data_IF_224208498196
#
_entry.id   IF_224208498196
#
_cell.length_a   1.000
_cell.length_b   1.000
_cell.length_c   1.000
_cell.angle_alpha   90.00
_cell.angle_beta   90.00
_cell.angle_gamma   90.00
#
_symmetry.space_group_name_H-M   'P 1'
#
loop_
_entity.id
_entity.type
_entity.pdbx_description
1 polymer ?
#
# COMPACT_ATOMS: atom_id res chain seq x y z
N UNK A 1 4.78 6.02 -23.34
CA UNK A 1 6.44 6.67 -24.42
C UNK A 1 6.23 7.20 -25.55
N UNK A 2 6.49 8.63 -25.43
CA UNK A 2 6.73 9.58 -26.49
C UNK A 2 8.01 10.06 -27.23
N UNK A 3 7.52 10.11 -28.48
CA UNK A 3 9.12 10.66 -29.42
C UNK A 3 9.08 12.32 -28.69
N UNK A 4 7.71 13.00 -28.97
CA UNK A 4 7.53 13.96 -28.14
C UNK A 4 7.59 14.28 -27.02
N UNK A 5 7.79 12.99 -26.06
CA UNK A 5 7.83 12.59 -24.83
C UNK A 5 9.15 14.02 -23.86
N UNK A 6 9.47 13.16 -22.69
CA UNK A 6 9.89 14.07 -21.51
C UNK A 6 11.73 14.38 -22.18
N UNK A 7 11.84 13.17 -22.63
CA UNK A 7 13.35 12.90 -23.20
C UNK A 7 13.68 14.27 -24.38
N UNK A 8 12.75 14.27 -25.40
CA UNK A 8 13.10 15.70 -26.35
C UNK A 8 12.82 17.01 -25.58
N UNK A 9 12.35 16.83 -24.89
CA UNK A 9 12.63 18.15 -23.87
C UNK A 9 14.09 19.18 -23.44
N UNK A 10 14.57 20.00 -24.44
CA UNK A 10 16.24 20.59 -23.62
C UNK A 10 16.31 19.98 -21.65
N UNK A 11 15.02 20.55 -21.11
CA UNK A 11 15.56 20.04 -19.62
C UNK A 11 15.70 18.65 -19.20
N UNK A 12 15.48 18.07 -20.09
CA UNK A 12 16.37 16.57 -19.67
C UNK A 12 17.41 15.63 -20.45
N UNK A 13 17.93 17.12 -21.44
CA UNK A 13 19.29 16.45 -22.13
C UNK A 13 20.61 17.23 -21.74
N UNK A 14 21.72 16.29 -21.71
CA UNK A 14 22.56 16.87 -22.17
C UNK A 14 23.43 16.50 -22.86
N UNK A 15 23.80 17.42 -23.68
CA UNK A 15 24.02 17.75 -25.07
C UNK A 15 23.83 16.61 -26.84
N UNK A 16 21.99 17.42 -26.28
CA UNK A 16 21.21 17.33 -26.70
C UNK A 16 20.77 15.48 -26.78
N UNK A 17 21.41 14.93 -25.77
CA UNK A 17 21.08 13.31 -25.41
C UNK A 17 20.38 13.64 -24.02
N UNK A 18 19.26 12.37 -24.10
CA UNK A 18 18.63 12.29 -22.84
C UNK A 18 19.26 11.51 -21.70
N UNK A 19 18.77 12.42 -20.27
CA UNK A 19 19.84 11.81 -19.18
C UNK A 19 19.06 10.42 -18.74
N UNK A 20 18.20 9.96 -18.83
CA UNK A 20 17.88 9.14 -18.55
C UNK A 20 16.98 7.87 -20.04
N UNK A 21 16.99 6.71 -19.45
CA UNK A 21 16.51 5.48 -20.43
C UNK A 21 14.74 6.07 -20.29
N UNK A 22 14.53 6.09 -21.36
CA UNK A 22 12.96 6.18 -21.66
C UNK A 22 12.08 4.47 -22.34
N UNK A 23 13.73 3.55 -22.31
CA UNK A 23 12.80 2.28 -23.22
C UNK A 23 11.74 1.92 -22.52
N UNK A 24 11.85 2.27 -20.93
CA UNK A 24 11.14 1.23 -19.85
C UNK A 24 10.26 2.46 -19.00
N UNK A 25 8.52 1.88 -18.17
CA UNK A 25 7.96 2.59 -17.74
C UNK A 25 7.90 2.01 -16.74
N UNK A 26 7.94 2.40 -15.51
CA UNK A 26 7.56 1.56 -14.30
C UNK A 26 6.37 2.56 -12.91
N UNK A 27 5.99 2.03 -12.65
CA UNK A 27 4.79 2.11 -11.69
C UNK A 27 5.32 2.08 -10.43
N UNK A 28 5.41 3.35 -9.28
CA UNK A 28 5.94 3.41 -8.06
C UNK A 28 5.09 4.22 -7.23
N UNK A 29 3.73 4.10 -6.58
CA UNK A 29 3.00 4.45 -6.02
C UNK A 29 2.56 4.35 -4.47
N UNK A 30 3.30 5.53 -3.91
CA UNK A 30 3.07 5.13 -2.33
C UNK A 30 2.04 6.15 -1.53
N UNK A 31 1.50 5.58 -0.60
CA UNK A 31 0.39 6.61 0.12
C UNK A 31 -0.86 6.37 -1.18
N UNK A 32 -1.77 7.72 -1.09
CA UNK A 32 -2.52 7.87 -1.82
C UNK A 32 -2.29 7.54 -3.55
N UNK A 33 -0.60 7.61 -4.09
CA UNK A 33 -0.72 6.93 -4.86
C UNK A 33 -0.45 4.79 -4.82
N UNK A 34 -0.52 4.42 -3.84
CA UNK A 34 -0.40 3.12 -3.66
C UNK A 34 -2.01 2.83 -3.50
N UNK A 35 -2.93 3.20 -2.66
CA UNK A 35 -4.70 3.48 -3.34
C UNK A 35 -5.23 4.00 -4.69
N UNK A 36 -4.68 4.67 -5.12
CA UNK A 36 -5.30 5.10 -6.49
C UNK A 36 -4.62 4.32 -7.90
N UNK A 37 -3.42 3.79 -7.37
CA UNK A 37 -2.21 3.07 -8.25
C UNK A 37 -3.22 1.15 -8.62
N UNK A 38 -3.73 1.18 -7.65
CA UNK A 38 -4.38 -0.14 -7.76
C UNK A 38 -5.37 -0.36 -9.39
N UNK A 39 -6.13 1.06 -9.09
CA UNK A 39 -7.16 1.27 -9.90
C UNK A 39 -6.33 1.58 -11.44
N UNK A 40 -4.90 2.53 -11.37
CA UNK A 40 -4.26 2.65 -12.56
C UNK A 40 -3.84 1.37 -13.01
N UNK A 41 -3.20 0.38 -12.28
CA UNK A 41 -2.76 -1.49 -12.82
C UNK A 41 -3.51 -1.99 -12.68
N UNK A 42 -4.92 -1.74 -12.47
CA UNK A 42 -6.41 -2.16 -13.32
C UNK A 42 -6.59 -1.77 -15.13
N UNK A 43 -5.99 -0.92 -15.58
CA UNK A 43 -6.37 0.00 -16.66
C UNK A 43 -5.49 0.19 -17.68
N UNK A 44 -4.08 0.17 -17.33
CA UNK A 44 -2.93 0.65 -17.96
C UNK A 44 -1.88 0.00 -18.79
N UNK A 45 -1.97 0.32 -20.03
CA UNK A 45 -1.54 -0.58 -21.04
C UNK A 45 0.27 -0.51 -21.59
N UNK A 46 0.60 0.07 -20.80
CA UNK A 46 2.41 0.86 -20.55
C UNK A 46 3.20 0.21 -19.73
N UNK A 47 2.37 0.04 -19.13
CA UNK A 47 3.81 -1.20 -17.58
C UNK A 47 2.99 -2.83 -17.57
N UNK A 48 3.51 -3.36 -17.07
CA UNK A 48 2.74 -4.97 -16.78
C UNK A 48 2.86 -4.90 -14.97
N UNK A 49 3.89 -3.96 -14.38
CA UNK A 49 4.59 -4.24 -12.86
C UNK A 49 4.31 -2.72 -12.62
N UNK A 50 3.93 -3.41 -11.09
CA UNK A 50 3.67 -1.91 -10.15
C UNK A 50 3.80 -2.07 -8.90
N UNK A 51 4.58 -1.44 -8.16
CA UNK A 51 4.55 -1.13 -6.99
C UNK A 51 3.55 0.01 -6.55
N UNK A 52 2.82 -0.87 -5.31
CA UNK A 52 1.60 -0.66 -4.55
C UNK A 52 2.42 0.04 -2.98
N UNK A 53 2.95 0.87 -2.69
CA UNK A 53 3.35 1.41 -1.41
C UNK A 53 3.13 2.12 -0.60
N UNK A 54 2.90 1.45 0.98
CA UNK A 54 1.83 2.01 2.00
C UNK A 54 0.13 1.59 1.02
N UNK A 55 -0.46 0.64 0.22
CA UNK A 55 -1.26 0.88 0.24
C UNK A 55 -2.39 0.16 1.11
N UNK A 56 -4.07 0.61 -0.13
CA UNK A 56 -5.64 -0.04 1.23
C UNK A 56 -6.30 0.25 -0.53
N UNK A 57 -7.54 -0.15 0.30
CA UNK A 57 -8.69 0.29 -0.65
C UNK A 57 -10.02 0.36 0.06
N UNK A 58 -11.19 0.77 -0.46
CA UNK A 58 -12.21 1.08 -0.10
C UNK A 58 -12.28 2.30 0.95
N UNK A 59 -12.30 2.92 0.57
CA UNK A 59 -12.14 4.96 0.78
C UNK A 59 -13.70 4.61 2.36
N UNK A 60 -15.07 3.57 2.07
CA UNK A 60 -15.71 3.48 3.20
C UNK A 60 -15.74 2.72 4.35
N UNK A 61 -14.35 1.99 4.62
CA UNK A 61 -13.47 1.29 5.35
C UNK A 61 -12.50 1.74 5.86
N UNK A 62 -11.69 2.58 5.18
CA UNK A 62 -10.42 3.41 5.55
C UNK A 62 -10.51 4.65 6.33
N UNK A 63 -11.29 5.33 5.63
CA UNK A 63 -11.22 6.78 5.68
C UNK A 63 -11.40 6.87 7.73
N UNK A 64 -12.22 5.98 8.14
CA UNK A 64 -12.73 6.18 9.42
C UNK A 64 -11.26 5.10 10.25
N UNK A 65 -10.42 4.81 9.99
CA UNK A 65 -9.42 4.13 10.47
C UNK A 65 -7.76 4.94 10.02
N UNK A 66 -8.25 6.14 9.68
CA UNK A 66 -7.10 6.92 9.18
C UNK A 66 -6.86 8.25 9.72
N UNK A 67 -5.58 8.53 10.47
CA UNK A 67 -5.13 9.88 11.45
C UNK A 67 -5.67 11.02 10.09
N UNK A 68 -5.26 10.89 8.81
CA UNK A 68 -5.55 12.19 7.91
C UNK A 68 -7.40 12.42 8.07
N UNK A 69 -7.91 11.20 8.00
CA UNK A 69 -9.14 11.95 7.80
C UNK A 69 -9.55 12.51 9.09
N UNK A 70 -8.83 12.79 10.52
CA UNK A 70 -9.34 13.58 10.87
C UNK A 70 -9.82 15.28 10.57
N UNK A 71 -9.16 15.35 9.84
CA UNK A 71 -8.99 16.93 9.56
C UNK A 71 -10.23 16.89 8.39
N UNK A 72 -10.91 16.37 7.61
CA UNK A 72 -11.94 15.79 6.47
C UNK A 72 -13.42 15.79 7.47
N UNK A 73 -12.98 14.75 8.45
CA UNK A 73 -14.07 14.28 9.63
C UNK A 73 -14.79 15.55 10.20
N UNK A 74 -14.26 16.75 10.64
CA UNK A 74 -14.63 18.61 11.16
C UNK A 74 -15.68 18.81 9.83
N UNK A 75 -15.71 18.72 8.68
CA UNK A 75 -16.40 19.18 8.00
C UNK A 75 -17.69 18.17 7.81
N UNK A 76 -17.41 16.61 7.87
CA UNK A 76 -18.45 15.70 7.60
C UNK A 76 -18.99 15.72 9.05
N UNK A 77 -18.69 15.86 10.39
CA UNK A 77 -19.31 16.07 11.40
C UNK A 77 -19.90 17.31 11.78
N UNK A 78 -19.93 17.91 10.65
CA UNK A 78 -20.56 19.89 10.73
C UNK A 78 -19.47 20.64 11.85
N UNK A 79 -18.58 19.98 12.68
CA UNK A 79 -17.37 20.86 13.54
C UNK A 79 -16.85 21.76 12.71
N UNK A 80 -16.83 22.13 11.60
CA UNK A 80 -15.88 22.54 11.13
C UNK A 80 -16.94 24.20 10.26
N UNK A 81 -18.69 23.86 10.39
CA UNK A 81 -19.27 24.22 8.96
C UNK A 81 -20.00 25.60 9.95
N UNK A 82 -20.13 25.89 11.20
CA UNK A 82 -20.66 26.58 12.04
C UNK A 82 -21.70 26.35 12.76
N UNK A 83 -22.93 26.94 13.14
CA UNK A 83 -24.26 26.92 13.85
C UNK A 83 -25.23 26.15 12.57
N UNK A 84 -25.26 27.11 11.79
CA UNK A 84 -26.32 26.71 10.70
C UNK A 84 -25.42 25.93 9.46
N UNK A 85 -24.19 25.37 9.82
CA UNK A 85 -23.73 24.57 8.49
C UNK A 85 -23.88 22.77 8.58
N UNK A 86 -24.41 22.63 9.27
CA UNK A 86 -25.36 21.50 8.78
C UNK A 86 -23.68 20.47 9.20
N UNK A 87 -24.20 18.82 8.95
CA UNK A 87 -23.28 17.83 9.43
C UNK A 87 -24.07 16.70 10.00
N UNK A 88 -23.32 15.46 9.65
CA UNK A 88 -23.68 14.29 10.17
C UNK A 88 -23.22 13.76 11.10
N UNK A 89 -23.75 14.46 12.95
CA UNK A 89 -22.94 14.20 14.27
C UNK A 89 -23.10 12.77 14.39
N UNK A 90 -23.65 11.98 13.39
CA UNK A 90 -24.25 10.26 14.32
C UNK A 90 -23.10 9.47 13.09
N UNK A 91 -22.40 8.94 14.15
CA UNK A 91 -21.08 7.71 13.70
C UNK A 91 -21.92 6.75 12.94
N UNK A 92 -23.15 6.69 12.76
CA UNK A 92 -23.52 5.41 12.00
C UNK A 92 -23.97 6.07 10.69
N UNK A 93 -24.81 7.21 10.46
CA UNK A 93 -25.19 8.09 9.31
C UNK A 93 -23.78 8.75 8.38
N UNK A 94 -22.88 8.60 9.60
CA UNK A 94 -21.30 8.51 8.46
C UNK A 94 -21.09 7.60 7.92
N UNK A 95 -20.92 6.74 8.46
CA UNK A 95 -20.97 5.02 8.19
C UNK A 95 -21.58 4.93 6.78
N UNK A 96 -23.00 4.72 6.64
CA UNK A 96 -24.04 5.00 5.89
C UNK A 96 -23.54 5.53 4.59
N UNK A 97 -23.20 7.01 4.57
CA UNK A 97 -23.23 7.75 3.60
C UNK A 97 -21.48 7.43 3.19
N UNK A 98 -20.61 7.02 3.92
CA UNK A 98 -19.51 6.72 3.26
C UNK A 98 -19.48 5.51 2.31
N UNK A 99 -20.34 4.48 2.98
CA UNK A 99 -20.62 3.44 2.05
C UNK A 99 -21.23 3.67 0.71
N UNK A 100 -22.17 4.76 0.81
CA UNK A 100 -22.90 5.02 -0.30
C UNK A 100 -21.98 5.62 -1.29
N UNK A 101 -21.01 6.56 -0.71
CA UNK A 101 -20.13 7.30 -1.78
C UNK A 101 -19.26 6.19 -2.20
N UNK A 102 -18.76 5.51 -1.29
CA UNK A 102 -18.00 4.78 -1.92
C UNK A 102 -18.24 4.11 -3.70
N UNK A 103 -19.61 3.98 -3.96
CA UNK A 103 -20.32 3.31 -4.99
C UNK A 103 -20.03 4.49 -6.19
N UNK A 104 -19.71 5.85 -5.85
CA UNK A 104 -18.89 6.84 -6.58
C UNK A 104 -17.49 6.85 -6.86
N UNK A 105 -16.54 6.16 -5.74
CA UNK A 105 -15.06 6.39 -6.16
C UNK A 105 -14.68 5.45 -6.77
N UNK A 106 -15.98 3.91 -6.41
CA UNK A 106 -15.41 2.96 -7.27
C UNK A 106 -14.82 2.92 -8.81
N UNK A 107 -15.47 3.90 -8.99
CA UNK A 107 -14.93 4.59 -10.74
C UNK A 107 -13.65 4.79 -10.94
N UNK A 108 -12.86 5.17 -9.64
CA UNK A 108 -11.36 5.84 -9.57
C UNK A 108 -10.78 5.07 -8.82
N UNK A 109 -11.10 4.32 -7.58
CA UNK A 109 -10.53 3.94 -6.51
C UNK A 109 -10.18 2.25 -6.88
N UNK A 110 -9.10 1.94 -6.37
CA UNK A 110 -8.82 0.32 -6.28
C UNK A 110 -9.71 -0.50 -6.21
N UNK A 111 -10.59 -0.44 -5.21
CA UNK A 111 -12.23 -1.38 -5.16
C UNK A 111 -13.05 -1.79 -6.06
N UNK A 112 -12.52 -1.05 -7.20
CA UNK A 112 -13.21 -1.20 -8.57
C UNK A 112 -12.95 -1.70 -9.86
N UNK A 113 -11.39 -2.12 -9.18
CA UNK A 113 -10.53 -2.61 -10.48
C UNK A 113 -9.51 -3.26 -10.35
N UNK A 114 -9.20 -3.74 -8.66
CA UNK A 114 -7.84 -4.21 -8.21
C UNK A 114 -8.42 -6.03 -8.43
N UNK A 115 -9.82 -6.41 -9.18
CA UNK A 115 -10.07 -8.04 -9.49
C UNK A 115 -9.60 -8.13 -10.67
N UNK A 116 -9.44 -7.18 -11.32
CA UNK A 116 -8.85 -7.23 -13.16
C UNK A 116 -7.58 -6.70 -13.11
N UNK A 117 -6.63 -6.37 -12.42
CA UNK A 117 -4.87 -6.46 -12.36
C UNK A 117 -4.19 -7.77 -12.72
N UNK A 118 -4.51 -9.09 -12.23
CA UNK A 118 -3.99 -9.98 -12.86
C UNK A 118 -4.89 -11.27 -13.48
N UNK A 119 -6.24 -11.08 -12.85
CA UNK A 119 -6.80 -11.99 -13.89
C UNK A 119 -7.97 -10.85 -13.86
N UNK A 120 -9.24 -11.79 -15.02
CA UNK A 120 -10.68 -11.02 -15.29
C UNK A 120 -10.49 -9.74 -15.84
N UNK A 121 -8.56 -9.69 -16.72
CA UNK A 121 -8.89 -8.03 -17.19
C UNK A 121 -9.77 -7.66 -18.28
N UNK A 122 -9.59 -6.28 -17.87
CA UNK A 122 -10.45 -5.54 -18.73
C UNK A 122 -10.16 -5.66 -20.38
N UNK A 123 -11.36 -5.12 -21.01
CA UNK A 123 -11.04 -5.61 -22.66
C UNK A 123 -9.50 -4.68 -22.98
N UNK A 124 -8.99 -4.81 -24.10
CA UNK A 124 -7.82 -4.56 -24.39
C UNK A 124 -6.32 -3.94 -22.97
N UNK A 125 -6.74 -4.64 -21.62
CA UNK A 125 -5.37 -4.35 -20.76
C UNK A 125 -5.04 -5.65 -20.33
N UNK A 126 -3.36 -5.64 -20.47
CA UNK A 126 -2.30 -6.36 -20.25
C UNK A 126 -2.87 -7.06 -18.83
N UNK A 127 -2.41 -8.44 -18.29
CA UNK A 127 -2.34 -8.96 -17.27
C UNK A 127 -1.27 -8.21 -16.60
N UNK A 128 -1.07 -7.56 -15.29
CA UNK A 128 -0.37 -6.97 -14.13
C UNK A 128 -0.34 -8.10 -13.05
N UNK A 129 1.03 -7.79 -12.45
CA UNK A 129 1.54 -8.25 -11.37
C UNK A 129 1.69 -6.80 -10.57
N UNK A 130 1.50 -6.64 -8.84
CA UNK A 130 1.62 -5.86 -8.08
C UNK A 130 2.55 -6.58 -7.19
N UNK A 131 3.58 -5.33 -6.46
CA UNK A 131 3.88 -5.62 -5.18
C UNK A 131 3.46 -4.42 -4.16
N UNK A 132 2.81 -5.33 -3.16
CA UNK A 132 2.25 -4.44 -2.26
C UNK A 132 3.26 -4.20 -0.84
N UNK A 133 3.90 -3.55 -0.53
CA UNK A 133 4.68 -2.73 0.65
C UNK A 133 3.40 -2.40 1.73
N UNK A 134 3.58 -2.91 2.52
CA UNK A 134 2.62 -2.73 3.81
C UNK A 134 3.33 -2.29 5.18
N UNK A 135 3.22 -1.20 5.64
CA UNK A 135 4.06 -0.61 6.69
C UNK A 135 2.73 -1.42 8.15
N UNK A 136 3.49 -2.31 8.79
CA UNK A 136 2.38 -2.74 10.23
C UNK A 136 2.51 -1.41 10.82
N UNK A 137 0.86 -1.44 11.40
CA UNK A 137 1.08 -0.46 12.21
C UNK A 137 0.70 1.06 12.02
N UNK A 138 0.24 0.92 10.75
CA UNK A 138 0.02 2.44 10.16
C UNK A 138 -0.96 2.97 10.62
N UNK A 139 -0.84 4.35 10.84
CA UNK A 139 -1.86 5.41 11.37
C UNK A 139 -2.39 6.42 10.31
N UNK A 140 -2.09 6.23 9.06
CA UNK A 140 -2.58 6.76 7.71
C UNK A 140 -3.41 5.58 6.78
N UNK A 141 -2.84 4.23 6.81
CA UNK A 141 -3.33 3.60 5.43
C UNK A 141 -3.86 2.03 6.69
N UNK A 142 -4.38 1.84 6.78
CA UNK A 142 -4.89 0.79 7.42
C UNK A 142 -4.70 -0.37 6.98
N UNK A 143 -4.15 -1.57 7.73
CA UNK A 143 -3.58 -2.94 6.93
C UNK A 143 -4.38 -3.96 6.63
N UNK A 144 -5.74 -4.14 7.25
CA UNK A 144 -6.35 -4.51 6.94
C UNK A 144 -7.42 -4.17 5.38
N UNK A 145 -7.17 -3.20 4.90
CA UNK A 145 -7.66 -2.88 3.44
C UNK A 145 -6.70 -3.08 2.70
N UNK A 146 -5.41 -3.14 2.51
CA UNK A 146 -4.38 -3.70 1.74
C UNK A 146 -4.51 -5.50 1.86
N UNK A 147 -4.74 -6.06 2.94
CA UNK A 147 -5.22 -7.70 3.14
C UNK A 147 -6.47 -7.73 2.16
N UNK A 148 -7.52 -6.85 2.53
CA UNK A 148 -8.53 -7.09 1.71
C UNK A 148 -8.32 -7.07 -0.11
N UNK A 149 -7.23 -5.71 -0.34
CA UNK A 149 -6.74 -5.64 -1.76
C UNK A 149 -5.90 -6.46 -1.97
N UNK A 150 -4.97 -7.37 -1.29
CA UNK A 150 -4.06 -8.41 -2.09
C UNK A 150 -5.07 -9.77 -2.21
N UNK A 151 -6.19 -10.12 -1.27
CA UNK A 151 -7.21 -11.04 -1.20
C UNK A 151 -7.63 -10.91 -2.71
N UNK A 152 -7.97 -9.56 -2.70
CA UNK A 152 -8.94 -9.31 -3.98
C UNK A 152 -8.11 -9.56 -5.48
N UNK A 153 -6.86 -9.04 -5.21
CA UNK A 153 -5.81 -9.36 -6.34
C UNK A 153 -5.73 -11.45 -6.79
N UNK A 154 -5.80 -11.86 -5.58
CA UNK A 154 -5.48 -12.78 -5.50
C UNK A 154 -3.51 -12.89 -5.15
N UNK A 155 -3.21 -11.63 -4.92
CA UNK A 155 -1.94 -12.08 -4.51
C UNK A 155 -1.14 -13.07 -3.41
N UNK A 156 -0.14 -13.37 -3.27
CA UNK A 156 0.42 -14.05 -2.42
C UNK A 156 1.09 -13.45 -1.20
N UNK A 157 1.55 -13.95 -0.39
CA UNK A 157 2.00 -13.30 1.13
C UNK A 157 3.06 -13.86 0.68
N UNK A 158 4.61 -12.69 1.25
CA UNK A 158 5.82 -13.25 1.90
C UNK A 158 5.54 -13.62 3.23
N UNK A 159 6.40 -14.63 3.41
CA UNK A 159 6.17 -14.88 5.08
C UNK A 159 7.86 -15.59 5.50
N UNK A 160 8.13 -15.35 6.79
CA UNK A 160 7.10 -14.70 8.17
C UNK A 160 6.92 -13.38 7.54
N UNK A 161 5.19 -13.07 7.61
CA UNK A 161 5.01 -11.61 7.33
C UNK A 161 5.20 -10.84 8.84
N UNK A 162 5.47 -10.82 10.04
CA UNK A 162 5.19 -10.47 11.20
C UNK A 162 5.82 -11.70 12.17
N UNK A 163 6.73 -11.20 13.30
CA UNK A 163 6.69 -11.99 14.82
C UNK A 163 5.33 -12.64 15.23
N UNK A 164 5.51 -13.87 16.09
CA UNK A 164 4.68 -14.82 16.71
C UNK A 164 3.63 -13.32 17.63
N UNK A 165 2.54 -13.93 17.58
CA UNK A 165 1.58 -13.21 18.59
C UNK A 165 1.68 -11.08 17.94
N UNK A 166 2.20 -10.87 17.19
CA UNK A 166 2.32 -9.31 16.40
C UNK A 166 0.97 -9.44 16.11
N UNK A 167 0.34 -10.17 14.97
CA UNK A 167 -0.65 -9.19 14.28
C UNK A 167 -2.27 -9.84 15.69
N UNK A 168 -2.74 -8.73 15.39
CA UNK A 168 -4.17 -8.96 16.84
C UNK A 168 -5.00 -9.56 16.20
N UNK A 169 -5.53 -9.76 14.84
CA UNK A 169 -6.65 -11.19 14.27
C UNK A 169 -5.88 -12.53 14.73
N UNK A 170 -6.68 -13.09 15.26
CA UNK A 170 -7.07 -14.56 15.54
C UNK A 170 -6.79 -15.74 14.80
N UNK A 171 -7.21 -15.38 13.58
CA UNK A 171 -6.62 -15.93 12.07
C UNK A 171 -6.20 -15.14 11.09
N UNK A 172 -4.99 -14.40 10.97
CA UNK A 172 -3.77 -13.35 10.81
C UNK A 172 -3.90 -14.18 8.90
N UNK A 173 -4.05 -12.86 8.26
CA UNK A 173 -3.62 -13.39 6.48
C UNK A 173 -4.15 -14.33 6.15
N UNK A 174 -6.06 -14.71 7.01
CA UNK A 174 -6.57 -15.92 6.37
C UNK A 174 -6.75 -15.37 4.56
N UNK A 175 -6.83 -16.77 3.97
CA UNK A 175 -7.16 -16.52 2.40
C UNK A 175 -5.91 -16.25 1.57
N UNK A 176 -5.28 -15.59 2.46
CA UNK A 176 -3.05 -15.80 1.31
C UNK A 176 -2.75 -17.08 1.97
N UNK A 177 -2.48 -17.48 0.51
CA UNK A 177 -1.42 -18.14 0.67
C UNK A 177 0.11 -17.85 0.37
N UNK A 178 0.94 -18.71 0.91
CA UNK A 178 2.29 -17.69 0.59
C UNK A 178 2.62 -18.11 -0.36
N UNK A 179 4.20 -16.88 -0.94
CA UNK A 179 4.72 -16.64 -2.83
C UNK A 179 5.57 -18.45 -2.55
N UNK A 180 5.00 -18.96 -3.17
CA UNK A 180 6.15 -20.59 -3.72
C UNK A 180 7.42 -20.15 -3.89
N UNK A 181 7.93 -21.57 -3.76
CA UNK A 181 9.19 -21.63 -3.67
C UNK A 181 9.39 -21.66 -5.28
N UNK A 182 10.85 -20.75 -5.51
CA UNK A 182 11.40 -20.58 -7.26
C UNK A 182 10.75 -19.46 -7.46
N UNK A 183 11.44 -18.78 -8.63
CA UNK A 183 11.27 -17.38 -9.36
C UNK A 183 9.21 -17.41 -9.36
N UNK A 184 9.07 -16.25 -8.48
CA UNK A 184 7.91 -15.65 -8.76
C UNK A 184 7.58 -14.82 -9.48
N UNK A 185 6.63 -14.42 -10.55
CA UNK A 185 5.95 -13.17 -10.99
C UNK A 185 5.00 -12.70 -11.00
N UNK A 186 3.97 -13.26 -10.02
CA UNK A 186 2.76 -12.63 -9.58
C UNK A 186 2.56 -11.49 -8.63
N UNK A 187 1.54 -11.11 -7.72
CA UNK A 187 1.53 -10.18 -7.11
C UNK A 187 1.91 -10.61 -5.59
N UNK A 188 2.27 -10.01 -4.75
CA UNK A 188 2.75 -10.31 -3.23
C UNK A 188 2.78 -8.89 -2.77
N UNK A 189 1.78 -9.44 -1.47
CA UNK A 189 1.73 -8.88 -0.30
C UNK A 189 3.26 -9.04 0.79
N UNK A 190 4.04 -8.07 1.32
CA UNK A 190 4.22 -8.10 1.90
C UNK A 190 4.61 -6.94 3.19
N UNK A 191 4.76 -7.58 4.42
CA UNK A 191 4.67 -6.87 5.49
C UNK A 191 5.57 -6.37 6.22
N UNK A 192 5.82 -4.78 6.37
CA UNK A 192 7.34 -4.39 6.76
C UNK A 192 6.75 -3.69 7.78
N UNK A 193 7.83 -4.09 8.98
CA UNK A 193 7.88 -4.14 10.27
C UNK A 193 9.02 -3.52 10.97
N UNK A 194 8.34 -1.65 11.86
CA UNK A 194 9.36 -1.51 12.65
C UNK A 194 9.71 -2.24 13.92
N UNK A 195 8.99 -3.04 14.44
CA UNK A 195 8.40 -3.71 15.97
C UNK A 195 8.32 -3.27 16.46
N UNK A 196 8.56 -3.72 18.02
CA UNK A 196 6.94 -3.42 18.73
C UNK A 196 7.66 -1.93 19.44
N UNK A 197 6.71 -1.36 20.17
CA UNK A 197 7.19 0.32 21.01
C UNK A 197 8.39 -0.24 21.90
N UNK A 198 9.54 0.39 22.17
CA UNK A 198 10.77 -0.11 22.63
C UNK A 198 11.47 -1.10 23.03
N UNK A 199 11.08 -1.94 21.07
CA UNK A 199 12.32 -2.77 21.23
C UNK A 199 13.32 -2.69 20.54
N UNK A 200 13.78 -1.42 20.42
CA UNK A 200 15.04 -1.17 19.40
C UNK A 200 15.17 -0.38 18.08
N UNK A 201 13.53 -0.11 17.48
CA UNK A 201 13.74 0.62 16.64
C UNK A 201 14.17 2.18 16.60
N UNK A 202 14.49 2.26 15.93
CA UNK A 202 15.35 3.93 15.53
C UNK A 202 14.31 5.35 16.44
N UNK A 203 13.00 4.79 15.56
CA UNK A 203 11.65 5.49 15.95
C UNK A 203 11.12 5.31 16.69
N UNK A 204 11.23 4.48 17.57
CA UNK A 204 10.56 4.02 18.91
C UNK A 204 9.34 2.46 18.21
N UNK A 205 9.39 2.23 17.52
CA UNK A 205 8.52 0.84 17.07
C UNK A 205 6.61 1.33 16.80
N UNK A 206 5.88 0.24 16.55
CA UNK A 206 4.34 0.56 16.73
C UNK A 206 3.96 -0.76 16.95
N UNK A 207 2.94 -0.34 17.72
CA UNK A 207 2.24 -1.21 19.05
C UNK A 207 0.88 -1.67 17.64
N UNK A 208 0.16 -2.60 18.08
CA UNK A 208 -0.63 -3.15 16.69
C UNK A 208 -1.59 -2.69 16.85
N UNK A 209 -2.50 -1.99 15.43
CA UNK A 209 -3.57 -1.13 15.36
C UNK A 209 -4.90 -1.39 16.38
N UNK A 210 -5.49 -0.31 16.40
CA UNK A 210 -6.40 -1.16 17.08
C UNK A 210 -7.77 -1.92 16.26
N UNK A 211 -8.51 -2.90 17.09
CA UNK A 211 -9.30 -3.37 16.23
C UNK A 211 -10.62 -2.89 16.21
N UNK A 212 -10.85 -1.74 16.51
CA UNK A 212 -11.69 -0.80 16.61
C UNK A 212 -12.11 -0.05 15.05
N UNK A 213 -13.17 0.41 14.87
CA UNK A 213 -13.13 1.39 13.49
C UNK A 213 -12.36 3.12 13.93
N UNK A 214 -11.14 3.28 14.45
CA UNK A 214 -10.67 4.03 14.58
C UNK A 214 -9.25 3.80 14.40
N UNK A 215 -8.30 4.65 13.80
CA UNK A 215 -7.42 4.37 13.40
C UNK A 215 -6.43 4.61 14.85
N UNK A 216 -5.32 4.34 14.68
CA UNK A 216 -3.62 4.26 15.95
C UNK A 216 -3.06 5.33 15.68
N UNK A 217 -3.49 6.24 17.44
CA UNK A 217 -2.56 7.55 17.49
C UNK A 217 -1.47 7.34 18.58
N UNK A 218 -0.73 8.37 18.51
CA UNK A 218 0.36 9.12 19.36
C UNK A 218 0.04 9.13 20.90
N UNK A 219 0.80 9.14 21.65
CA UNK A 219 1.46 8.04 21.96
C UNK A 219 1.40 6.83 21.88
N UNK A 220 0.02 6.44 22.23
CA UNK A 220 -0.32 5.16 22.65
C UNK A 220 -0.02 3.92 22.30
N UNK A 221 0.55 4.32 20.36
CA UNK A 221 0.05 3.29 19.47
C UNK A 221 1.74 3.30 18.95
N UNK A 222 2.62 4.25 19.18
CA UNK A 222 3.92 4.28 19.21
C UNK A 222 4.06 5.41 17.74
N UNK A 223 5.18 5.70 17.09
CA UNK A 223 5.49 6.08 15.88
C UNK A 223 4.53 5.75 14.26
N UNK A 224 3.98 6.81 14.00
CA UNK A 224 3.60 6.34 12.62
C UNK A 224 4.52 5.51 11.33
N UNK A 225 4.73 4.39 11.49
CA UNK A 225 5.78 3.82 9.80
C UNK A 225 5.02 3.91 8.71
N UNK A 226 4.17 4.77 8.21
CA UNK A 226 3.61 5.06 7.41
C UNK A 226 5.21 5.29 6.36
N UNK A 227 6.10 5.96 6.51
CA UNK A 227 7.09 6.25 5.31
C UNK A 227 8.45 5.79 5.08
N UNK A 228 8.47 4.26 6.43
CA UNK A 228 9.81 3.77 6.44
C UNK A 228 9.58 2.72 5.47
N UNK A 229 8.52 1.85 5.02
CA UNK A 229 8.69 0.84 4.10
C UNK A 229 9.71 1.39 2.53
N UNK A 230 9.57 2.87 2.02
CA UNK A 230 10.08 3.49 0.97
C UNK A 230 11.74 3.94 1.12
N UNK A 231 11.50 4.09 2.57
CA UNK A 231 12.85 4.74 3.18
C UNK A 231 13.87 3.26 3.18
N UNK A 232 13.43 2.10 3.26
CA UNK A 232 14.11 0.93 3.76
C UNK A 232 14.89 0.09 2.28
N UNK A 233 16.27 0.26 2.40
CA UNK A 233 17.09 -0.16 1.51
C UNK A 233 16.67 -1.36 1.02
N UNK A 234 16.54 -2.49 2.00
CA UNK A 234 16.24 -3.85 1.69
C UNK A 234 14.63 -3.85 0.74
N UNK A 235 14.12 -2.91 1.40
CA UNK A 235 12.96 -2.98 0.41
C UNK A 235 12.69 -1.87 -1.05
N UNK A 236 13.13 -0.88 -1.08
CA UNK A 236 14.06 -0.31 -2.32
C UNK A 236 14.25 -1.86 -3.50
N UNK A 237 15.05 -2.72 -2.84
CA UNK A 237 16.09 -3.25 -3.69
C UNK A 237 14.93 -4.67 -4.36
N UNK A 238 13.95 -4.90 -3.32
CA UNK A 238 12.59 -5.65 -3.83
C UNK A 238 12.01 -4.93 -4.90
N UNK A 239 11.86 -3.77 -4.37
CA UNK A 239 10.62 -2.83 -5.48
C UNK A 239 11.59 -2.54 -7.22
N UNK A 240 13.14 -2.51 -6.87
CA UNK A 240 14.09 -2.92 -7.76
C UNK A 240 13.99 -4.34 -9.08
N UNK A 241 13.63 -4.97 -8.18
CA UNK A 241 14.20 -6.12 -9.06
C UNK A 241 12.76 -6.94 -9.08
N UNK A 242 11.63 -6.49 -8.97
CA UNK A 242 10.23 -6.51 -9.15
C UNK A 242 9.73 -5.85 -10.27
N UNK A 243 10.19 -4.49 -10.24
CA UNK A 243 9.78 -3.60 -11.40
C UNK A 243 10.35 -3.83 -13.06
N UNK A 244 11.82 -4.68 -12.85
CA UNK A 244 12.46 -4.81 -13.86
C UNK A 244 11.63 -4.97 -15.24
N UNK A 245 11.72 -5.26 -16.39
CA UNK A 245 10.72 -5.38 -17.50
C UNK A 245 10.97 -6.75 -17.65
N UNK A 246 9.81 -7.59 -18.34
CA UNK A 246 9.00 -8.58 -18.69
C UNK A 246 10.54 -9.33 -18.97
N UNK A 247 10.28 -10.71 -18.66
CA UNK A 247 11.44 -11.74 -18.56
C UNK A 247 12.53 -11.57 -17.55
N UNK A 248 13.11 -9.91 -16.87
CA UNK A 248 13.57 -9.89 -15.92
C UNK A 248 12.78 -9.81 -15.06
N UNK A 249 11.23 -8.97 -14.45
CA UNK A 249 11.22 -9.00 -13.40
C UNK A 249 10.37 -9.59 -12.66
N UNK A 250 10.79 -10.12 -11.67
CA UNK A 250 10.34 -10.95 -10.35
C UNK A 250 10.43 -10.38 -9.18
N UNK A 251 9.67 -11.27 -8.32
CA UNK A 251 9.74 -11.05 -6.58
C UNK A 251 11.12 -12.11 -6.33
N UNK A 252 12.22 -10.53 -5.56
CA UNK A 252 12.77 -11.39 -4.89
C UNK A 252 13.16 -10.57 -3.51
N UNK A 253 12.81 -11.92 -2.84
CA UNK A 253 12.73 -11.91 -1.25
C UNK A 253 14.61 -11.43 -0.64
N UNK A 254 14.55 -9.65 -0.41
CA UNK A 254 15.71 -9.50 0.13
C UNK A 254 15.70 -9.36 1.58
N UNK A 255 14.93 -9.69 2.38
CA UNK A 255 14.71 -9.65 3.82
C UNK A 255 15.66 -11.30 3.75
N UNK A 256 15.80 -11.23 5.92
CA UNK A 256 16.20 -12.49 5.68
C UNK A 256 14.99 -13.49 5.61
N UNK A 257 15.12 -14.86 4.76
CA UNK A 257 13.97 -16.26 4.85
C UNK A 257 13.44 -16.23 6.18
N UNK A 258 14.36 -16.71 6.81
CA UNK A 258 13.72 -16.78 8.58
C UNK A 258 12.73 -15.94 9.20
N UNK A 259 13.06 -14.89 8.89
CA UNK A 259 12.51 -13.62 10.15
C UNK A 259 11.55 -12.95 9.12
N UNK A 260 10.54 -12.22 9.37
CA UNK A 260 9.82 -11.04 9.19
C UNK A 260 10.80 -9.88 8.30
N UNK A 261 9.96 -9.30 7.53
CA UNK A 261 10.59 -8.05 6.67
C UNK A 261 10.28 -6.82 7.77
N UNK A 262 11.99 -6.20 8.14
CA UNK A 262 12.02 -5.15 9.05
C UNK A 262 12.36 -3.88 8.37
N UNK A 263 11.91 -2.49 9.08
CA UNK A 263 12.61 -1.68 9.13
C UNK A 263 13.03 -0.88 9.97
N UNK A 264 13.74 0.47 10.14
CA UNK A 264 13.44 1.18 10.89
C UNK A 264 14.61 0.86 11.88
N UNK A 265 15.49 -0.23 11.32
CA UNK A 265 16.57 -0.63 12.10
C UNK A 265 16.52 -1.75 13.10
N UNK A 266 14.97 -2.22 13.24
CA UNK A 266 14.33 -3.14 14.16
C UNK A 266 14.96 -4.87 13.65
N UNK A 267 15.47 -5.52 14.63
CA UNK A 267 15.72 -6.99 14.35
C UNK A 267 14.79 -7.62 15.01
N UNK A 268 14.11 -8.58 14.62
CA UNK A 268 13.69 -9.51 15.64
C UNK A 268 14.43 -10.07 16.80
N UNK A 269 13.51 -10.50 17.69
CA UNK A 269 14.15 -11.34 18.97
C UNK A 269 15.52 -10.72 19.28
N UNK A 270 15.74 -9.51 19.06
CA UNK A 270 16.89 -8.76 19.65
C UNK A 270 16.63 -8.15 21.24
N UNK A 271 15.64 -8.31 21.86
CA UNK A 271 15.91 -7.97 23.14
C UNK A 271 16.83 -8.75 24.52
#
# INVERSE_FOLDING_TARGET
KHEDGLGSDPAFQAGGVPVFDNSNVYYDGNSQGGILGGALMGVIQDVTRGVLGVPGMSYSMLLRRSIDFETYSLFFTGSSTGEDGGGYTSVKDQTFLLSMAQMLWDRAESSGYVYHIQQNTLPNTPAHAVLLHVAYGDHQVSMWTAELMARTIGATLRIPALEADRHPDTNPYVALEPVPAGDYTGSVLVIWDNGPIGAGAADGGTAAPPITNLPPFEPDYGADPHSLPRKDPNAQAQKSFFLMPEGEGKFVDTCDPALPCTTDGYVPGGG
#
